data_IF_918621174492
#
_entry.id   IF_918621174492
#
_cell.length_a   1.000
_cell.length_b   1.000
_cell.length_c   1.000
_cell.angle_alpha   90.00
_cell.angle_beta   90.00
_cell.angle_gamma   90.00
#
_symmetry.space_group_name_H-M   'P 1'
#
loop_
_entity.id
_entity.type
_entity.pdbx_description
1 polymer ?
#
# COMPACT_ATOMS: atom_id res chain seq x y z
N UNK A 1 -7.40 -64.73 -25.43
CA UNK A 1 -6.63 -63.90 -24.30
C UNK A 1 -8.20 -63.35 -23.97
N UNK A 2 -8.38 -63.95 -22.30
CA UNK A 2 -9.56 -63.62 -21.85
C UNK A 2 -9.80 -62.14 -21.76
N UNK A 3 -10.80 -61.27 -21.90
CA UNK A 3 -10.96 -59.66 -21.42
C UNK A 3 -11.58 -59.30 -19.76
N UNK A 4 -10.69 -59.05 -19.52
CA UNK A 4 -10.77 -58.78 -17.75
C UNK A 4 -12.44 -57.68 -17.67
N UNK A 5 -13.04 -58.52 -17.26
CA UNK A 5 -14.36 -57.58 -16.67
C UNK A 5 -13.74 -56.91 -14.98
N UNK A 6 -14.55 -55.17 -15.46
CA UNK A 6 -14.30 -54.66 -14.04
C UNK A 6 -14.86 -55.08 -13.16
N UNK A 7 -14.60 -55.87 -12.04
CA UNK A 7 -15.28 -55.94 -10.76
C UNK A 7 -16.28 -54.70 -10.52
N UNK A 8 -18.07 -54.55 -10.14
CA UNK A 8 -18.09 -53.58 -9.52
C UNK A 8 -17.47 -53.01 -8.16
N UNK A 9 -17.50 -51.63 -8.59
CA UNK A 9 -16.68 -51.05 -7.10
C UNK A 9 -17.88 -51.26 -5.64
N UNK A 10 -17.75 -51.49 -4.73
CA UNK A 10 -18.46 -51.85 -3.61
C UNK A 10 -19.18 -50.35 -3.59
N UNK A 11 -20.56 -49.93 -3.06
CA UNK A 11 -20.79 -48.97 -2.78
C UNK A 11 -19.65 -48.51 -1.43
N UNK A 12 -18.84 -46.78 -1.70
CA UNK A 12 -18.69 -46.32 -0.64
C UNK A 12 -19.61 -46.34 0.28
N UNK A 13 -19.18 -46.15 1.64
CA UNK A 13 -20.13 -46.14 2.92
C UNK A 13 -20.65 -44.78 2.41
N UNK A 14 -21.84 -44.66 2.91
CA UNK A 14 -22.37 -42.92 2.86
C UNK A 14 -22.05 -42.13 3.58
N UNK A 15 -21.15 -41.00 2.37
CA UNK A 15 -21.20 -40.14 3.21
C UNK A 15 -21.61 -39.23 4.60
N UNK A 16 -21.07 -38.33 5.01
CA UNK A 16 -21.93 -37.49 6.06
C UNK A 16 -23.26 -37.21 6.02
N UNK A 17 -24.39 -37.50 6.41
CA UNK A 17 -25.85 -37.66 5.97
C UNK A 17 -26.06 -36.20 5.07
N UNK A 18 -26.84 -36.10 4.54
CA UNK A 18 -27.57 -34.84 3.62
C UNK A 18 -27.40 -33.57 4.10
N UNK A 19 -26.07 -32.92 4.18
CA UNK A 19 -26.17 -31.70 5.12
C UNK A 19 -26.95 -31.23 4.36
N UNK A 20 -27.94 -30.29 4.78
CA UNK A 20 -28.72 -28.88 3.87
C UNK A 20 -27.92 -28.59 3.37
N UNK A 21 -27.97 -27.74 2.27
CA UNK A 21 -27.18 -26.65 1.43
C UNK A 21 -27.27 -25.74 2.07
N UNK A 22 -28.66 -24.79 2.88
CA UNK A 22 -28.26 -23.49 3.86
C UNK A 22 -27.20 -23.77 4.69
N UNK A 23 -26.62 -24.83 5.48
CA UNK A 23 -26.03 -25.53 6.54
C UNK A 23 -24.61 -25.41 6.28
N UNK A 24 -24.28 -25.55 4.65
CA UNK A 24 -23.36 -26.26 4.16
C UNK A 24 -22.62 -24.90 3.42
N UNK A 25 -23.47 -23.53 2.92
CA UNK A 25 -23.29 -21.87 3.01
C UNK A 25 -23.15 -21.38 4.26
N UNK A 26 -23.99 -21.80 5.13
CA UNK A 26 -23.25 -21.03 6.64
C UNK A 26 -22.15 -21.64 7.26
N UNK A 27 -21.55 -22.90 6.96
CA UNK A 27 -20.34 -23.15 7.24
C UNK A 27 -19.35 -22.48 6.06
N UNK A 28 -19.45 -22.20 5.27
CA UNK A 28 -18.70 -21.22 4.47
C UNK A 28 -18.49 -19.96 4.17
N UNK A 29 -19.42 -19.25 4.85
CA UNK A 29 -19.44 -18.06 5.51
C UNK A 29 -18.83 -17.63 7.19
N UNK A 30 -19.06 -18.87 7.66
CA UNK A 30 -18.00 -18.79 8.76
C UNK A 30 -16.31 -19.30 8.35
N UNK A 31 -16.07 -19.87 7.45
CA UNK A 31 -14.45 -20.04 6.98
C UNK A 31 -14.44 -18.87 6.37
N UNK A 32 -15.00 -18.24 5.64
CA UNK A 32 -14.52 -16.76 4.85
C UNK A 32 -14.28 -15.73 6.39
N UNK A 33 -15.12 -15.68 7.33
CA UNK A 33 -14.56 -15.01 8.21
C UNK A 33 -13.53 -15.11 9.36
N UNK A 34 -13.50 -16.49 9.58
CA UNK A 34 -12.60 -16.73 10.03
C UNK A 34 -11.16 -16.28 9.89
N UNK A 35 -10.95 -16.56 8.00
CA UNK A 35 -9.81 -15.87 6.64
C UNK A 35 -9.83 -14.33 6.86
N UNK A 36 -10.83 -13.81 7.00
CA UNK A 36 -10.65 -12.10 7.57
C UNK A 36 -10.28 -11.77 8.77
N UNK A 37 -10.68 -12.46 9.72
CA UNK A 37 -10.25 -12.37 10.92
C UNK A 37 -8.39 -12.76 11.16
N UNK A 38 -8.28 -13.82 10.47
CA UNK A 38 -6.88 -14.39 10.50
C UNK A 38 -5.71 -13.52 9.49
N UNK A 39 -6.93 -12.81 8.60
CA UNK A 39 -5.79 -12.43 7.64
C UNK A 39 -4.76 -11.17 7.81
N UNK A 40 -3.70 -11.52 7.63
CA UNK A 40 -2.38 -10.61 7.80
C UNK A 40 -2.55 -9.53 6.95
N UNK A 41 -2.34 -7.92 7.02
CA UNK A 41 -2.43 -7.05 6.33
C UNK A 41 -1.65 -7.03 4.76
N UNK A 42 -1.79 -6.55 3.35
CA UNK A 42 -0.98 -6.54 3.07
C UNK A 42 -0.62 -4.99 2.31
N UNK A 43 0.21 -4.52 2.10
CA UNK A 43 0.82 -3.22 1.30
C UNK A 43 0.98 -2.96 -0.28
N UNK A 44 -0.31 -2.53 -0.82
CA UNK A 44 0.25 -2.33 -2.20
C UNK A 44 0.43 -0.84 -2.73
N UNK A 45 1.24 -1.10 -4.09
CA UNK A 45 1.53 0.37 -4.77
C UNK A 45 -0.09 0.08 -5.88
N UNK A 46 -0.63 1.25 -5.84
CA UNK A 46 -1.40 1.49 -6.86
C UNK A 46 -0.91 1.98 -8.00
N UNK A 47 -0.95 1.79 -9.31
CA UNK A 47 -0.21 2.63 -10.48
C UNK A 47 -1.76 2.22 -11.42
N UNK A 48 -1.69 3.91 -11.17
CA UNK A 48 -2.57 4.24 -12.51
C UNK A 48 -1.76 4.47 -14.08
N UNK A 49 -2.88 4.28 -14.97
CA UNK A 49 -2.53 4.79 -16.12
C UNK A 49 -3.16 5.21 -16.66
N UNK A 50 -3.01 6.79 -16.68
CA UNK A 50 -4.19 7.59 -17.42
C UNK A 50 -4.64 6.88 -18.81
N UNK A 51 -3.49 6.92 -19.85
CA UNK A 51 -3.51 6.47 -21.22
C UNK A 51 -4.14 5.44 -21.70
N UNK A 52 -4.58 4.44 -20.64
CA UNK A 52 -4.90 3.49 -20.78
C UNK A 52 -6.45 3.33 -20.29
N UNK A 53 -7.61 3.74 -20.47
CA UNK A 53 -8.36 3.98 -20.23
C UNK A 53 -8.99 4.20 -18.53
N UNK A 54 -7.44 4.72 -18.29
CA UNK A 54 -7.79 4.66 -16.58
C UNK A 54 -7.83 3.74 -15.89
N UNK A 55 -6.92 2.75 -16.34
CA UNK A 55 -6.56 1.38 -15.99
C UNK A 55 -5.59 1.35 -14.25
N UNK A 56 -6.26 0.41 -13.43
CA UNK A 56 -5.55 0.70 -12.03
C UNK A 56 -4.76 -0.66 -12.24
N UNK A 57 -3.44 -0.69 -11.80
CA UNK A 57 -3.10 -1.70 -11.74
C UNK A 57 -2.14 -1.70 -10.16
N UNK A 58 -1.87 -3.15 -9.48
CA UNK A 58 -1.08 -3.30 -8.44
C UNK A 58 0.05 -3.88 -8.35
N UNK A 59 0.97 -3.30 -7.87
CA UNK A 59 2.36 -3.73 -7.14
C UNK A 59 2.63 -4.44 -6.05
N UNK A 60 3.08 -5.37 -5.70
CA UNK A 60 3.18 -5.79 -4.67
C UNK A 60 4.56 -5.19 -3.91
N UNK A 61 4.55 -4.39 -2.74
CA UNK A 61 5.87 -4.86 -2.41
C UNK A 61 5.97 -5.68 -1.00
N UNK A 62 6.59 -6.59 -1.14
CA UNK A 62 7.33 -7.35 0.53
C UNK A 62 8.60 -6.36 0.78
N UNK A 63 8.49 -5.26 1.90
CA UNK A 63 9.40 -4.94 1.70
C UNK A 63 10.85 -5.59 2.45
N UNK A 64 10.53 -6.75 2.89
CA UNK A 64 11.54 -7.40 3.00
C UNK A 64 12.68 -8.11 2.13
N UNK A 65 11.85 -8.22 0.90
CA UNK A 65 12.48 -9.03 -0.07
C UNK A 65 13.10 -7.66 -1.43
N UNK A 66 14.64 -7.93 -2.01
CA UNK A 66 15.58 -7.39 -2.09
C UNK A 66 15.00 -6.60 -4.13
N UNK A 67 15.55 -5.73 -4.11
CA UNK A 67 15.20 -5.24 -5.47
C UNK A 67 16.11 -6.07 -6.35
N UNK A 68 14.60 -6.66 -7.26
CA UNK A 68 15.15 -7.71 -8.22
C UNK A 68 14.13 -9.02 -8.15
N UNK A 69 13.67 -9.39 -7.29
CA UNK A 69 12.37 -10.72 -6.63
C UNK A 69 11.43 -10.20 -6.06
N UNK A 70 10.60 -9.27 -6.17
CA UNK A 70 9.89 -8.90 -6.09
C UNK A 70 8.25 -10.35 -5.79
N UNK A 71 8.66 -10.89 -4.64
CA UNK A 71 7.38 -12.22 -4.89
C UNK A 71 6.28 -11.33 -3.96
N UNK A 72 5.35 -11.93 -4.12
CA UNK A 72 3.83 -11.41 -3.45
C UNK A 72 4.31 -12.11 -2.00
N UNK A 73 3.61 -10.90 -1.23
CA UNK A 73 4.26 -11.13 0.39
C UNK A 73 3.90 -12.61 0.51
N UNK A 74 4.19 -13.43 1.42
CA UNK A 74 4.26 -14.81 2.08
C UNK A 74 2.57 -14.53 2.38
N UNK A 75 1.94 -13.56 2.89
CA UNK A 75 0.73 -13.36 3.15
C UNK A 75 -0.39 -13.40 2.07
N UNK A 76 -0.24 -13.07 0.78
CA UNK A 76 -0.89 -12.77 -0.13
C UNK A 76 -1.17 -14.59 -0.81
N UNK A 77 0.07 -15.61 -0.40
CA UNK A 77 -0.05 -16.79 -0.62
C UNK A 77 -0.94 -17.64 0.37
N UNK A 78 -0.96 -16.97 1.64
CA UNK A 78 -1.67 -17.83 2.85
C UNK A 78 -3.12 -17.49 2.87
N UNK A 79 -3.24 -16.37 2.07
CA UNK A 79 -4.57 -15.53 2.38
C UNK A 79 -5.29 -16.44 0.98
N UNK A 80 -4.66 -16.89 -0.19
CA UNK A 80 -5.45 -17.63 -0.97
C UNK A 80 -5.54 -18.64 -0.35
N UNK A 81 -4.46 -19.40 0.02
CA UNK A 81 -4.65 -20.83 0.50
C UNK A 81 -6.12 -21.15 1.81
N UNK A 82 -6.12 -20.29 2.31
CA UNK A 82 -7.45 -19.83 3.49
C UNK A 82 -8.85 -19.52 2.53
N UNK A 83 -8.92 -19.31 1.89
CA UNK A 83 -10.19 -19.05 0.64
C UNK A 83 -10.06 -19.99 -0.07
N UNK A 84 -9.02 -20.59 -0.71
CA UNK A 84 -9.45 -21.21 -1.92
C UNK A 84 -10.29 -22.74 -1.77
N UNK A 85 -10.71 -23.84 -1.29
CA UNK A 85 -11.56 -23.92 -1.32
C UNK A 85 -13.16 -23.55 -1.38
N UNK A 86 -13.36 -22.85 -0.62
CA UNK A 86 -14.67 -22.00 -0.88
C UNK A 86 -14.21 -21.65 -2.19
N UNK A 87 -13.72 -20.85 -2.98
CA UNK A 87 -13.56 -20.53 -4.63
C UNK A 87 -13.74 -22.09 -5.33
N UNK A 88 -13.57 -23.49 -4.87
CA UNK A 88 -13.60 -24.40 -6.66
C UNK A 88 -14.92 -25.36 -6.04
N UNK A 89 -16.02 -24.51 -4.73
CA UNK A 89 -16.88 -25.43 -4.91
C UNK A 89 -18.13 -25.40 -6.08
N UNK A 90 -18.78 -23.89 -5.77
CA UNK A 90 -19.75 -23.48 -6.75
C UNK A 90 -19.89 -21.94 -7.12
N UNK A 91 -20.80 -21.92 -7.67
CA UNK A 91 -21.01 -20.01 -7.92
C UNK A 91 -21.58 -19.45 -6.32
N UNK A 92 -22.16 -20.10 -5.84
CA UNK A 92 -22.78 -19.53 -4.81
C UNK A 92 -21.75 -19.52 -3.46
N UNK A 93 -20.90 -19.96 -3.04
CA UNK A 93 -19.54 -20.30 -2.59
C UNK A 93 -18.63 -18.97 -2.54
N UNK A 94 -18.24 -19.28 -4.16
CA UNK A 94 -17.65 -18.40 -4.62
C UNK A 94 -18.14 -16.59 -4.27
N UNK A 95 -19.30 -16.52 -4.77
CA UNK A 95 -19.90 -15.37 -4.38
C UNK A 95 -19.77 -14.67 -3.01
N UNK A 96 -20.10 -15.63 -1.58
CA UNK A 96 -19.50 -15.16 -0.36
C UNK A 96 -18.12 -14.55 -0.04
N UNK A 97 -17.24 -15.73 -0.94
CA UNK A 97 -15.63 -15.02 -0.98
C UNK A 97 -15.70 -13.63 -1.31
N UNK A 98 -16.33 -13.47 -2.66
CA UNK A 98 -16.15 -11.69 -3.24
C UNK A 98 -16.95 -11.20 -2.54
N UNK A 99 -17.69 -11.29 -2.05
CA UNK A 99 -18.07 -10.09 -1.06
C UNK A 99 -17.30 -9.57 -0.14
N UNK A 100 -16.38 -10.50 0.16
CA UNK A 100 -15.41 -9.63 1.38
C UNK A 100 -13.87 -9.97 1.02
N UNK A 101 -13.16 -10.33 -0.14
CA UNK A 101 -12.06 -10.33 -1.06
C UNK A 101 -12.48 -10.07 -2.06
N UNK A 102 -11.66 -8.84 -2.28
CA UNK A 102 -11.90 -8.10 -4.13
C UNK A 102 -10.61 -9.07 -4.70
N UNK A 103 -11.15 -9.80 -5.94
CA UNK A 103 -9.97 -10.37 -7.13
C UNK A 103 -9.36 -9.24 -7.67
N UNK A 104 -7.96 -9.11 -7.71
CA UNK A 104 -7.55 -8.01 -8.81
C UNK A 104 -6.66 -8.72 -9.21
N UNK A 105 -6.27 -8.58 -10.34
CA UNK A 105 -5.08 -9.07 -11.64
C UNK A 105 -3.65 -8.33 -10.88
N UNK A 106 -2.98 -8.95 -10.73
CA UNK A 106 -1.09 -8.75 -10.11
C UNK A 106 -0.67 -7.97 -11.72
N UNK A 107 -0.09 -6.92 -11.53
CA UNK A 107 0.79 -6.59 -12.39
C UNK A 107 2.02 -7.79 -12.08
N UNK A 108 2.40 -7.60 -13.83
CA UNK A 108 3.20 -8.86 -14.28
C UNK A 108 4.82 -8.87 -14.31
N UNK A 109 5.26 -7.79 -13.01
CA UNK A 109 6.07 -7.56 -12.73
C UNK A 109 6.93 -8.05 -11.57
N UNK A 110 7.65 -9.70 -11.93
CA UNK A 110 8.87 -9.95 -11.05
C UNK A 110 8.12 -11.06 -10.17
N UNK A 111 7.19 -11.53 -10.02
CA UNK A 111 6.87 -13.22 -9.74
C UNK A 111 5.66 -13.35 -10.59
N UNK A 112 6.29 -15.11 -11.03
CA UNK A 112 4.91 -16.20 -11.78
C UNK A 112 4.25 -16.65 -10.52
N UNK A 113 4.20 -16.01 -9.59
CA UNK A 113 3.69 -16.89 -8.57
C UNK A 113 2.52 -17.01 -8.16
N UNK A 114 1.71 -16.25 -8.80
CA UNK A 114 0.23 -15.39 -8.34
C UNK A 114 -0.06 -14.74 -9.50
N UNK A 115 -1.26 -15.25 -10.26
CA UNK A 115 -2.07 -14.47 -11.75
C UNK A 115 -2.64 -13.46 -10.95
N UNK A 116 -3.37 -13.57 -9.55
CA UNK A 116 -4.38 -12.96 -8.89
C UNK A 116 -3.99 -12.28 -7.47
N UNK A 117 -4.11 -11.45 -6.80
CA UNK A 117 -4.05 -10.93 -5.43
C UNK A 117 -5.26 -10.87 -5.09
N UNK A 118 -5.37 -11.05 -3.95
CA UNK A 118 -6.92 -11.47 -3.00
C UNK A 118 -6.67 -10.35 -2.34
N UNK A 119 -7.18 -9.17 -2.27
CA UNK A 119 -7.59 -7.70 -1.53
C UNK A 119 -8.40 -8.14 -0.33
N UNK A 120 -8.08 -8.07 1.04
CA UNK A 120 -8.86 -7.58 1.97
C UNK A 120 -9.50 -5.90 2.16
N UNK A 121 -10.26 -5.39 2.03
CA UNK A 121 -10.43 -4.27 1.81
C UNK A 121 -10.35 -3.24 3.27
N UNK A 122 -11.03 -3.93 4.15
CA UNK A 122 -10.68 -3.63 5.29
C UNK A 122 -9.28 -3.65 6.47
N UNK A 123 -8.69 -4.01 6.12
CA UNK A 123 -7.10 -4.45 6.47
C UNK A 123 -6.16 -4.22 5.57
N UNK A 124 -6.46 -3.97 4.29
CA UNK A 124 -4.64 -3.57 3.35
C UNK A 124 -4.81 -2.54 3.14
N UNK A 125 -3.27 -2.05 3.09
CA UNK A 125 -2.85 -0.60 3.12
C UNK A 125 -2.53 -0.06 1.28
N UNK A 126 -3.21 0.97 0.93
CA UNK A 126 -2.74 1.15 -0.72
C UNK A 126 -2.38 2.35 -0.55
N UNK A 127 -0.81 2.55 -1.15
CA UNK A 127 -0.14 3.18 -1.32
C UNK A 127 0.45 3.93 -3.07
N UNK A 128 0.01 5.15 -3.03
CA UNK A 128 0.35 5.76 -4.80
C UNK A 128 1.36 6.24 -4.85
N UNK A 129 2.73 5.57 -5.24
CA UNK A 129 4.13 6.24 -5.47
C UNK A 129 4.27 7.50 -6.73
N UNK A 130 4.09 8.44 -6.11
CA UNK A 130 4.36 9.16 -7.17
C UNK A 130 5.59 9.82 -7.62
N UNK A 131 5.96 8.70 -8.31
CA UNK A 131 7.84 8.69 -8.96
C UNK A 131 8.28 9.38 -9.85
N UNK A 132 7.27 10.28 -10.89
CA UNK A 132 7.61 10.37 -12.14
C UNK A 132 7.56 12.03 -12.53
N UNK A 133 8.25 12.85 -12.41
CA UNK A 133 8.35 14.21 -13.45
C UNK A 133 7.43 14.25 -14.33
N UNK A 134 7.17 14.00 -15.08
CA UNK A 134 6.49 13.35 -16.58
C UNK A 134 5.14 13.56 -16.70
N UNK A 135 4.64 13.11 -15.41
CA UNK A 135 3.37 13.26 -15.39
C UNK A 135 2.60 14.01 -14.48
N UNK A 136 1.74 15.00 -14.86
CA UNK A 136 1.24 16.60 -15.10
C UNK A 136 0.03 15.65 -13.88
N UNK A 137 0.84 15.21 -12.49
CA UNK A 137 0.11 14.71 -11.30
C UNK A 137 -1.17 15.32 -10.86
N UNK A 138 -1.06 16.50 -10.97
CA UNK A 138 -2.62 17.56 -10.78
C UNK A 138 -3.63 16.42 -11.92
N UNK A 139 -3.25 17.00 -12.87
CA UNK A 139 -4.13 16.02 -13.74
C UNK A 139 -4.39 14.51 -13.92
N UNK A 140 -3.51 14.02 -13.54
CA UNK A 140 -3.49 12.88 -13.39
C UNK A 140 -4.28 12.37 -11.99
N UNK A 141 -4.30 13.13 -10.63
CA UNK A 141 -5.58 13.32 -9.79
C UNK A 141 -6.91 13.85 -9.91
N UNK A 142 -7.03 14.66 -10.85
CA UNK A 142 -8.03 15.48 -11.53
C UNK A 142 -8.40 14.03 -12.07
N UNK A 143 -8.15 13.84 -13.43
CA UNK A 143 -8.44 12.92 -14.29
C UNK A 143 -8.97 11.56 -13.15
N UNK A 144 -8.27 11.56 -12.69
CA UNK A 144 -8.63 10.38 -11.50
C UNK A 144 -9.84 10.67 -10.63
N UNK A 145 -9.92 12.22 -10.28
CA UNK A 145 -11.44 12.31 -9.93
C UNK A 145 -12.78 12.04 -10.51
N UNK A 146 -12.25 12.98 -11.99
CA UNK A 146 -13.16 12.50 -12.91
C UNK A 146 -13.57 11.49 -13.62
N UNK A 147 -11.93 10.49 -13.68
CA UNK A 147 -12.34 9.06 -14.26
C UNK A 147 -12.66 8.11 -13.08
N UNK A 148 -12.75 8.35 -11.95
CA UNK A 148 -12.93 7.64 -10.82
C UNK A 148 -14.89 7.46 -10.52
N UNK A 149 -15.30 8.84 -11.00
CA UNK A 149 -16.88 8.73 -10.98
C UNK A 149 -16.84 8.27 -12.03
N UNK A 150 -16.63 7.91 -13.33
CA UNK A 150 -17.05 7.42 -14.56
C UNK A 150 -16.54 6.31 -14.60
N UNK A 151 -15.66 5.20 -13.91
CA UNK A 151 -15.03 4.12 -14.02
C UNK A 151 -16.48 2.96 -13.47
N UNK A 152 -17.13 2.18 -14.87
CA UNK A 152 -17.47 1.30 -14.54
C UNK A 152 -17.79 0.09 -13.62
N UNK A 153 -16.10 0.10 -13.72
CA UNK A 153 -15.53 -1.26 -12.36
C UNK A 153 -15.50 -0.94 -11.20
N UNK A 154 -16.53 -1.47 -9.72
CA UNK A 154 -16.48 -1.32 -8.54
C UNK A 154 -15.24 -1.53 -8.02
N UNK A 155 -13.92 -2.32 -8.45
CA UNK A 155 -13.07 -2.36 -8.01
C UNK A 155 -11.74 -1.53 -8.12
N UNK A 156 -11.50 -0.99 -9.01
CA UNK A 156 -10.53 0.06 -9.36
C UNK A 156 -10.76 1.14 -8.74
N UNK A 157 -12.65 1.62 -8.77
CA UNK A 157 -13.18 2.99 -8.09
C UNK A 157 -13.16 2.55 -6.53
N UNK A 158 -13.13 1.51 -6.38
CA UNK A 158 -12.98 0.78 -4.81
C UNK A 158 -11.16 1.13 -3.90
N UNK A 159 -10.18 0.70 -4.88
CA UNK A 159 -8.90 0.85 -4.31
C UNK A 159 -8.59 2.25 -4.38
N UNK A 160 -8.97 3.14 -4.93
CA UNK A 160 -8.62 4.79 -5.08
C UNK A 160 -8.99 5.10 -4.36
N UNK A 161 -10.71 4.74 -3.61
CA UNK A 161 -11.02 5.91 -2.44
C UNK A 161 -9.97 4.86 -1.51
N UNK A 162 -9.57 3.92 -0.94
CA UNK A 162 -9.01 3.18 -0.45
C UNK A 162 -7.62 4.16 -0.13
N UNK A 163 -7.21 4.86 -0.35
CA UNK A 163 -5.64 5.32 -0.86
C UNK A 163 -5.45 6.09 0.53
N UNK A 164 -4.26 5.46 1.54
CA UNK A 164 -4.22 5.97 3.07
C UNK A 164 -2.99 6.84 2.98
N UNK A 165 -2.09 6.36 1.62
CA UNK A 165 -0.39 6.79 1.52
C UNK A 165 -0.49 7.45 0.00
N UNK A 166 0.40 8.43 0.00
CA UNK A 166 1.02 8.75 -1.02
C UNK A 166 2.38 9.09 -0.96
N UNK A 167 3.07 8.59 -1.78
CA UNK A 167 4.62 8.69 -1.29
C UNK A 167 5.03 9.77 -3.27
N UNK A 168 5.75 10.45 -2.81
CA UNK A 168 6.34 11.76 -3.41
C UNK A 168 7.44 11.53 -4.07
N UNK A 169 8.50 11.32 -4.56
CA UNK A 169 10.01 11.19 -4.88
C UNK A 169 10.95 12.72 -5.07
N UNK A 170 9.91 14.25 -4.99
CA UNK A 170 10.16 15.43 -4.92
C UNK A 170 9.25 16.12 -4.34
N UNK A 171 9.76 17.08 -3.42
CA UNK A 171 9.36 18.43 -2.76
C UNK A 171 8.58 19.24 -3.55
N UNK A 172 9.08 19.14 -4.92
CA UNK A 172 8.87 20.64 -5.60
C UNK A 172 7.27 20.29 -6.16
N UNK A 173 6.56 19.31 -5.60
CA UNK A 173 5.09 18.90 -5.97
C UNK A 173 4.53 19.79 -4.93
N UNK A 174 4.81 19.90 -3.52
CA UNK A 174 4.31 20.97 -2.22
C UNK A 174 4.66 21.84 -2.51
N UNK A 175 5.50 23.06 -3.42
CA UNK A 175 5.16 23.69 -3.36
C UNK A 175 4.04 25.02 -3.89
N UNK A 176 4.19 26.45 -3.50
CA UNK A 176 3.15 27.27 -3.12
C UNK A 176 2.37 27.57 -4.96
N UNK A 177 3.19 26.97 -5.99
CA UNK A 177 2.83 26.79 -7.40
C UNK A 177 1.97 25.72 -7.43
N UNK A 178 2.21 25.02 -7.65
CA UNK A 178 1.38 23.18 -7.16
C UNK A 178 0.04 23.53 -6.62
N UNK A 179 -0.98 24.34 -6.72
CA UNK A 179 -2.30 24.27 -5.79
C UNK A 179 -2.99 23.21 -6.55
N UNK A 180 -3.41 23.10 -7.43
CA UNK A 180 -4.40 22.00 -7.85
C UNK A 180 -3.60 20.53 -7.67
N UNK A 181 -2.39 20.54 -7.51
CA UNK A 181 -2.15 18.93 -7.30
C UNK A 181 -2.58 18.96 -5.64
N UNK A 182 -1.93 19.50 -4.91
CA UNK A 182 -2.70 20.09 -3.38
C UNK A 182 -3.65 19.65 -2.88
N UNK A 183 -4.63 20.76 -3.58
CA UNK A 183 -6.04 20.25 -3.85
C UNK A 183 -6.71 18.27 -4.09
N UNK A 184 -6.00 18.33 -4.68
CA UNK A 184 -6.09 16.87 -5.77
C UNK A 184 -5.91 15.56 -4.29
N UNK A 185 -4.56 16.20 -3.97
CA UNK A 185 -4.62 15.18 -2.52
C UNK A 185 -5.26 15.39 -1.21
N UNK A 186 -5.84 16.11 -1.06
CA UNK A 186 -6.49 16.75 -0.14
C UNK A 186 -7.81 15.91 -0.04
N UNK A 187 -8.38 15.91 -1.08
CA UNK A 187 -9.64 15.20 -2.20
C UNK A 187 -10.14 13.44 -1.79
N UNK A 188 -8.70 13.07 -1.70
CA UNK A 188 -8.59 11.71 -1.67
C UNK A 188 -9.05 11.25 0.31
N UNK A 189 -10.01 10.66 0.04
CA UNK A 189 -11.27 10.20 1.12
C UNK A 189 -10.80 9.93 2.27
N UNK A 190 -9.28 9.14 2.46
CA UNK A 190 -8.58 7.91 3.08
C UNK A 190 -7.53 8.25 3.40
N UNK A 191 -7.22 9.54 3.06
CA UNK A 191 -5.34 10.02 2.74
C UNK A 191 -5.11 10.13 4.49
N UNK A 192 -4.11 9.47 4.96
CA UNK A 192 -3.47 9.36 5.98
C UNK A 192 -2.16 9.65 6.14
N UNK A 193 -1.21 9.77 4.94
CA UNK A 193 0.32 9.94 5.10
C UNK A 193 0.82 10.51 3.84
N UNK A 194 1.42 11.25 3.70
CA UNK A 194 2.09 11.85 2.70
C UNK A 194 3.70 11.95 3.11
N UNK A 195 4.35 10.81 1.92
CA UNK A 195 5.75 10.21 2.43
C UNK A 195 6.42 11.16 1.43
N UNK A 196 7.58 12.17 1.83
CA UNK A 196 8.82 12.46 1.08
C UNK A 196 9.70 11.45 0.89
N UNK A 197 10.43 10.88 0.16
CA UNK A 197 11.35 9.93 -0.20
C UNK A 197 12.60 10.90 -0.77
N UNK A 198 13.60 11.15 0.12
CA UNK A 198 14.35 11.64 -0.14
C UNK A 198 15.52 10.89 -1.40
N UNK A 199 15.81 10.99 -2.25
CA UNK A 199 16.99 10.04 -3.15
C UNK A 199 17.74 11.40 -4.22
N UNK A 200 18.55 11.98 -2.99
CA UNK A 200 19.41 12.82 -3.75
C UNK A 200 20.61 11.94 -5.20
N UNK A 201 20.75 12.73 -5.65
CA UNK A 201 21.36 12.11 -7.35
C UNK A 201 22.77 11.28 -7.21
N UNK A 202 23.15 11.92 -6.06
CA UNK A 202 25.10 10.95 -5.42
C UNK A 202 24.86 10.07 -4.19
N UNK A 203 23.97 9.59 -3.67
CA UNK A 203 24.08 9.00 -2.45
C UNK A 203 22.97 8.80 -1.60
N UNK A 204 22.88 7.65 -1.12
CA UNK A 204 21.79 6.65 -0.23
C UNK A 204 22.12 7.60 1.11
N UNK A 205 21.65 8.73 1.57
CA UNK A 205 21.68 9.11 2.99
C UNK A 205 21.44 8.40 3.99
N UNK A 206 22.01 8.06 4.82
CA UNK A 206 22.36 7.03 5.91
C UNK A 206 21.63 8.02 7.37
N UNK A 207 20.81 6.91 8.09
CA UNK A 207 20.68 7.57 9.23
C UNK A 207 21.39 8.26 10.14
N UNK A 208 23.03 7.39 10.01
CA UNK A 208 23.97 7.66 10.78
C UNK A 208 24.83 9.14 10.56
N UNK A 209 23.83 9.70 9.27
CA UNK A 209 24.38 10.92 8.41
C UNK A 209 23.83 12.30 9.22
N UNK A 210 23.06 11.79 10.72
CA UNK A 210 22.19 13.06 11.03
C UNK A 210 22.27 12.66 12.59
N UNK A 211 23.47 11.67 13.34
CA UNK A 211 23.29 11.57 14.37
C UNK A 211 24.35 12.84 15.05
N UNK A 212 24.02 13.03 16.46
CA UNK A 212 22.96 12.59 17.57
C UNK A 212 21.08 13.07 17.43
N UNK A 213 20.85 11.91 17.03
CA UNK A 213 19.43 12.40 17.48
C UNK A 213 19.05 13.53 18.24
N UNK A 214 18.01 14.48 17.83
CA UNK A 214 18.29 15.25 18.83
C UNK A 214 16.05 14.92 19.43
N UNK A 215 15.43 15.15 20.46
CA UNK A 215 14.16 14.82 21.09
C UNK A 215 13.95 16.15 20.13
N UNK A 216 12.48 16.18 20.01
CA UNK A 216 11.67 17.36 19.51
C UNK A 216 11.43 17.56 18.67
N UNK A 217 11.07 18.89 18.12
CA UNK A 217 10.81 19.94 16.84
C UNK A 217 12.60 20.58 16.88
N UNK A 218 12.77 20.23 15.71
CA UNK A 218 14.37 20.87 15.39
C UNK A 218 14.31 21.50 14.06
N UNK A 219 15.26 22.05 13.80
CA UNK A 219 15.59 22.73 12.33
C UNK A 219 15.86 21.68 11.02
N UNK A 220 15.12 21.63 10.11
CA UNK A 220 15.61 20.99 9.27
C UNK A 220 17.53 20.81 8.62
N UNK A 221 17.46 19.85 8.69
CA UNK A 221 19.38 19.92 7.98
C UNK A 221 19.62 20.32 6.64
N UNK A 222 20.52 21.09 6.21
CA UNK A 222 20.98 21.42 4.84
C UNK A 222 21.04 20.24 4.06
N UNK A 223 21.46 19.17 4.65
CA UNK A 223 21.69 18.26 3.71
C UNK A 223 20.37 17.61 3.40
N UNK A 224 19.16 17.88 3.96
CA UNK A 224 18.01 17.39 3.39
C UNK A 224 17.31 18.94 2.19
N UNK A 225 17.79 18.94 1.09
CA UNK A 225 17.70 19.99 0.26
C UNK A 225 16.48 20.42 -0.21
N UNK A 226 15.63 18.91 -0.33
CA UNK A 226 14.55 19.08 -0.71
C UNK A 226 13.27 19.86 0.18
N UNK A 227 13.79 19.38 0.94
CA UNK A 227 12.46 19.79 2.62
C UNK A 227 13.07 21.41 3.18
N UNK A 228 14.28 21.78 2.41
CA UNK A 228 14.89 22.75 2.60
C UNK A 228 14.74 23.84 1.95
N UNK A 229 14.23 23.48 0.84
CA UNK A 229 13.61 24.30 -0.35
C UNK A 229 12.31 24.52 0.22
N UNK A 230 11.07 23.05 0.63
CA UNK A 230 9.89 23.37 1.14
C UNK A 230 9.58 24.62 2.42
N UNK A 231 10.84 24.52 3.38
CA UNK A 231 10.79 25.50 4.28
C UNK A 231 11.12 26.76 4.05
N UNK A 232 11.91 27.28 2.97
CA UNK A 232 11.99 28.48 2.36
C UNK A 232 11.09 28.99 1.60
N UNK A 233 10.04 27.99 0.86
CA UNK A 233 9.24 28.38 0.01
C UNK A 233 8.18 29.03 0.49
N UNK A 234 7.55 28.22 1.40
CA UNK A 234 6.43 28.29 2.08
C UNK A 234 7.25 29.58 3.26
N UNK A 235 8.29 29.44 3.67
CA UNK A 235 8.49 30.27 5.03
C UNK A 235 7.20 30.06 6.44
N UNK A 236 7.38 31.84 6.45
CA UNK A 236 6.09 31.41 7.96
C UNK A 236 4.60 30.90 7.31
N UNK A 237 4.58 31.12 6.10
CA UNK A 237 3.01 30.67 5.48
C UNK A 237 2.94 28.72 5.62
N UNK A 238 3.74 28.18 5.89
CA UNK A 238 3.42 26.48 6.25
C UNK A 238 2.39 25.99 6.58
N UNK A 239 2.15 26.44 7.92
CA UNK A 239 0.76 26.59 8.82
C UNK A 239 -0.15 26.64 8.68
N UNK A 240 -0.46 27.60 7.48
CA UNK A 240 -1.55 28.06 6.71
C UNK A 240 -1.57 26.94 5.53
N UNK A 241 -0.65 27.06 4.89
CA UNK A 241 -0.62 25.92 3.86
C UNK A 241 -1.18 24.32 4.13
N UNK A 242 -0.39 23.80 5.43
CA UNK A 242 -0.31 22.68 5.85
C UNK A 242 -1.78 22.30 6.76
N UNK A 243 -2.64 23.44 7.52
CA UNK A 243 -3.47 23.56 8.26
C UNK A 243 -4.75 22.52 7.60
N UNK A 244 -4.95 22.42 5.83
CA UNK A 244 -5.84 21.76 5.62
C UNK A 244 -6.19 19.85 5.65
N UNK A 245 -4.81 19.80 5.66
CA UNK A 245 -4.04 18.57 5.67
C UNK A 245 -3.80 17.50 7.36
N UNK A 246 -3.82 18.76 8.21
CA UNK A 246 -3.85 18.48 9.78
C UNK A 246 -5.16 18.63 10.25
N UNK A 247 -5.95 19.20 10.17
CA UNK A 247 -7.24 19.15 10.26
C UNK A 247 -8.14 18.08 9.50
N UNK A 248 -7.92 17.01 8.53
CA UNK A 248 -8.26 15.95 7.98
C UNK A 248 -7.05 14.72 8.45
N UNK A 249 -5.97 14.81 9.89
CA UNK A 249 -5.21 13.83 10.19
C UNK A 249 -4.04 13.34 9.64
N UNK A 250 -4.11 14.02 8.22
CA UNK A 250 -2.56 13.95 7.53
C UNK A 250 -1.59 14.22 7.62
N UNK A 251 -0.77 13.41 7.83
CA UNK A 251 0.62 13.20 8.51
C UNK A 251 2.19 13.88 7.08
N UNK A 252 3.03 14.35 7.07
CA UNK A 252 3.80 14.65 6.51
C UNK A 252 4.96 14.03 6.95
N UNK A 253 5.67 12.58 6.16
CA UNK A 253 6.84 11.94 6.59
C UNK A 253 7.83 12.48 5.77
N UNK A 254 8.90 11.79 6.36
CA UNK A 254 9.94 12.02 5.18
C UNK A 254 10.72 10.64 5.59
N UNK A 255 11.42 10.02 4.26
CA UNK A 255 12.28 8.82 4.47
C UNK A 255 13.59 9.18 3.72
N UNK A 256 14.42 8.79 4.22
CA UNK A 256 15.92 8.77 3.86
C UNK A 256 16.50 7.99 2.61
N UNK A 257 15.37 6.94 2.84
CA UNK A 257 15.43 6.00 1.09
C UNK A 257 14.50 5.28 1.21
N UNK A 258 14.41 4.19 0.03
CA UNK A 258 13.27 3.97 -0.17
C UNK A 258 12.87 2.39 0.54
N UNK A 259 14.12 2.04 1.05
CA UNK A 259 14.14 1.01 1.95
C UNK A 259 14.90 1.07 3.14
N UNK A 260 15.07 2.04 3.74
CA UNK A 260 14.51 2.52 5.28
C UNK A 260 12.97 3.10 5.63
N UNK A 261 13.47 2.86 7.20
CA UNK A 261 11.48 3.17 7.77
C UNK A 261 11.49 5.09 7.74
N UNK A 262 10.38 5.03 7.82
CA UNK A 262 10.07 6.34 8.10
C UNK A 262 11.14 6.82 9.32
N UNK A 263 11.55 7.97 8.96
CA UNK A 263 12.78 8.65 10.24
C UNK A 263 12.13 9.61 10.78
N UNK A 264 11.47 10.65 9.36
CA UNK A 264 11.24 11.50 10.44
C UNK A 264 9.52 12.14 9.91
N UNK A 265 8.75 13.37 11.03
CA UNK A 265 8.05 14.16 10.77
C UNK A 265 8.07 15.31 10.19
N UNK A 266 7.62 15.99 9.52
CA UNK A 266 7.48 17.19 9.33
C UNK A 266 6.25 18.13 10.20
N UNK A 267 6.57 19.32 10.74
CA UNK A 267 5.87 19.70 11.69
C UNK A 267 5.92 21.45 11.49
N UNK A 268 4.56 22.17 11.53
CA UNK A 268 4.61 23.40 11.24
C UNK A 268 4.97 24.12 12.86
N UNK A 269 6.18 24.89 12.32
CA UNK A 269 6.53 25.83 13.45
C UNK A 269 6.13 27.27 13.39
N UNK A 270 6.14 28.16 13.86
CA UNK A 270 6.22 30.01 14.44
C UNK A 270 7.04 30.12 13.09
N UNK A 271 8.17 29.67 12.50
CA UNK A 271 8.92 30.03 11.39
C UNK A 271 9.30 29.34 10.14
N UNK A 272 8.40 28.08 10.29
CA UNK A 272 7.69 27.20 8.85
C UNK A 272 8.16 26.23 9.25
N UNK A 273 8.20 25.78 8.13
CA UNK A 273 8.48 23.76 8.53
C UNK A 273 9.53 23.98 9.33
N UNK A 274 9.48 22.68 9.96
CA UNK A 274 10.45 21.73 11.00
C UNK A 274 10.47 20.49 10.81
N UNK A 275 11.31 19.66 11.60
CA UNK A 275 11.26 17.99 11.38
C UNK A 275 11.58 17.78 13.26
N UNK A 276 10.68 16.99 13.24
CA UNK A 276 10.43 16.16 14.98
C UNK A 276 10.91 14.27 14.52
N UNK A 277 11.91 13.37 15.09
CA UNK A 277 12.15 12.17 14.96
C UNK A 277 11.05 11.59 15.37
N UNK A 278 10.79 10.25 14.97
CA UNK A 278 9.82 9.36 15.43
C UNK A 278 10.50 8.91 16.24
N UNK A 279 9.46 8.53 17.52
CA UNK A 279 10.04 7.94 18.61
C UNK A 279 11.22 6.83 18.65
N UNK A 280 10.50 5.89 17.29
CA UNK A 280 10.52 4.34 17.20
C UNK A 280 12.21 4.92 16.76
N UNK A 281 12.69 5.59 15.96
CA UNK A 281 14.31 5.72 15.77
C UNK A 281 15.08 6.21 17.18
N UNK A 282 14.62 6.95 17.86
CA UNK A 282 15.02 7.05 18.82
C UNK A 282 15.38 6.35 19.49
N UNK A 283 14.46 5.09 19.93
CA UNK A 283 15.02 4.24 20.75
C UNK A 283 15.95 2.82 19.96
N UNK A 284 16.31 3.22 18.82
CA UNK A 284 17.53 2.67 18.22
C UNK A 284 17.33 1.09 17.46
N UNK A 285 15.94 0.91 17.69
CA UNK A 285 15.28 0.07 17.05
C UNK A 285 15.19 -0.57 15.84
N UNK A 286 15.85 0.61 14.65
CA UNK A 286 15.99 0.19 13.75
C UNK A 286 17.47 -0.45 13.11
N UNK A 287 18.35 -0.51 14.41
CA UNK A 287 19.72 -1.33 14.16
C UNK A 287 19.54 -2.54 13.68
N UNK A 288 18.47 -3.41 14.21
CA UNK A 288 19.04 -4.95 13.64
C UNK A 288 18.70 -5.75 12.55
N UNK A 289 18.33 -5.37 11.31
CA UNK A 289 17.96 -5.73 10.03
C UNK A 289 19.10 -5.75 9.17
N UNK A 290 19.96 -4.82 9.30
CA UNK A 290 20.74 -4.60 8.47
C UNK A 290 22.68 -5.07 9.26
N UNK A 291 22.50 -5.90 10.55
CA UNK A 291 23.67 -6.49 10.99
C UNK A 291 23.70 -8.09 10.59
N UNK A 292 22.87 -8.47 10.30
CA UNK A 292 22.89 -10.17 10.18
C UNK A 292 23.50 -10.47 8.54
N UNK A 293 23.71 -9.49 7.87
CA UNK A 293 24.22 -10.13 6.54
C UNK A 293 26.17 -9.57 6.26
N UNK A 294 26.56 -9.22 7.33
CA UNK A 294 28.54 -8.85 7.04
C UNK A 294 28.66 -10.47 8.38
N UNK A 295 28.36 -11.41 8.59
CA UNK A 295 28.73 -12.14 9.24
C UNK A 295 27.92 -13.48 8.31
N UNK A 296 28.46 -13.46 7.28
CA UNK A 296 28.60 -15.21 6.43
C UNK A 296 29.66 -14.80 5.21
#
# INVERSE_FOLDING_TARGET
>A
MPTRSLLPTKPGKTGPGLISHDIFLNIVDMLVKIAQEEANPSRFWVIYSPNKEGSVTLGGRDDTFHSGKAKWSIFQKQRYLTIRLPLQICSKTRSIVHQNFLRFKAMETCSQDLADVWILPKVDYFCLPLSNTNINLAEALSNYHANAALQQNHCSRYILYQIQKVQLNCTHQLLPASTGFVGSLLALPRLAEIVLLYVDGDGKQRMYDFKPFQAGVIDIPDKLGGLVTLRKEHGRNFEAFWAPFKAKGVRLLARLSPTTDIVLEVVSAREGARMQWLPHVLDGDMIEEHYWRLRL
#
